data_IF_199011332297
#
_entry.id   IF_199011332297
#
_cell.length_a   1.000
_cell.length_b   1.000
_cell.length_c   1.000
_cell.angle_alpha   90.00
_cell.angle_beta   90.00
_cell.angle_gamma   90.00
#
_symmetry.space_group_name_H-M   'P 1'
#
loop_
_entity.id
_entity.type
_entity.pdbx_description
1 polymer ?
#
# COMPACT_ATOMS: atom_id res chain seq x y z
N UNK A 1 -33.82 -2.62 14.28
CA UNK A 1 -32.29 -2.77 14.82
C UNK A 1 -31.59 -3.70 16.05
N UNK A 2 -31.73 -5.06 16.60
CA UNK A 2 -31.44 -5.59 18.24
C UNK A 2 -30.28 -5.57 18.25
N UNK A 3 -29.82 -5.44 19.65
CA UNK A 3 -28.33 -5.42 20.15
C UNK A 3 -27.80 -6.42 19.23
N UNK A 4 -28.17 -7.86 18.94
CA UNK A 4 -27.75 -9.08 18.69
C UNK A 4 -27.33 -8.58 17.13
N UNK A 5 -28.30 -8.37 16.32
CA UNK A 5 -28.00 -7.93 14.77
C UNK A 5 -26.47 -7.04 15.00
N UNK A 6 -26.43 -6.30 15.63
CA UNK A 6 -25.48 -5.16 15.83
C UNK A 6 -24.28 -6.33 16.05
N UNK A 7 -23.96 -6.83 17.24
CA UNK A 7 -23.13 -7.96 17.89
C UNK A 7 -22.55 -8.88 16.37
N UNK A 8 -23.54 -9.50 16.07
CA UNK A 8 -23.40 -10.42 14.60
C UNK A 8 -22.59 -9.54 13.23
N UNK A 9 -22.91 -8.63 13.11
CA UNK A 9 -22.44 -7.66 11.73
C UNK A 9 -20.81 -6.99 12.64
N UNK A 10 -20.79 -6.57 13.53
CA UNK A 10 -19.44 -6.58 14.44
C UNK A 10 -18.54 -7.95 14.35
N UNK A 11 -19.05 -9.09 14.62
CA UNK A 11 -18.51 -9.79 14.43
C UNK A 11 -17.98 -9.95 13.12
N UNK A 12 -18.86 -10.45 12.12
CA UNK A 12 -18.61 -10.63 10.79
C UNK A 12 -17.97 -9.83 10.11
N UNK A 13 -17.65 -8.44 10.42
CA UNK A 13 -16.73 -7.63 9.77
C UNK A 13 -15.19 -8.00 10.83
N UNK A 14 -15.14 -7.99 12.08
CA UNK A 14 -13.68 -8.75 12.65
C UNK A 14 -13.62 -9.85 11.94
N UNK A 15 -14.21 -10.70 11.58
CA UNK A 15 -13.77 -11.75 11.12
C UNK A 15 -13.30 -11.35 9.34
N UNK A 16 -13.99 -10.47 8.50
CA UNK A 16 -13.53 -10.60 7.03
C UNK A 16 -12.10 -9.35 7.53
N UNK A 17 -11.85 -8.77 8.27
CA UNK A 17 -10.98 -7.97 8.69
C UNK A 17 -9.61 -8.60 9.10
N UNK A 18 -10.14 -10.00 9.57
CA UNK A 18 -8.91 -10.86 10.20
C UNK A 18 -8.63 -11.63 8.84
N UNK A 19 -9.20 -12.13 8.26
CA UNK A 19 -9.12 -12.98 6.68
C UNK A 19 -8.44 -12.25 5.89
N UNK A 20 -8.37 -10.87 6.02
CA UNK A 20 -7.32 -9.80 4.91
C UNK A 20 -6.46 -9.98 5.45
N UNK A 21 -5.22 -10.61 6.57
CA UNK A 21 -3.66 -10.34 7.27
C UNK A 21 -3.97 -8.51 7.61
N UNK A 22 -5.03 -8.24 7.88
CA UNK A 22 -5.06 -6.45 8.54
C UNK A 22 -4.91 -7.01 10.21
N UNK A 23 -4.19 -7.45 11.10
CA UNK A 23 -3.93 -7.26 11.92
C UNK A 23 -4.01 -6.16 13.34
N UNK A 24 -5.52 -5.82 13.05
CA UNK A 24 -5.80 -4.48 14.45
C UNK A 24 -5.10 -5.42 15.83
N UNK A 25 -4.18 -4.62 16.59
CA UNK A 25 -3.79 -4.69 17.73
C UNK A 25 -5.00 -5.01 19.04
N UNK A 26 -5.51 -6.08 19.58
CA UNK A 26 -5.97 -6.04 20.45
C UNK A 26 -6.65 -4.83 20.95
N UNK A 27 -8.14 -4.76 20.78
CA UNK A 27 -8.89 -3.08 21.16
C UNK A 27 -8.59 -2.77 23.06
N UNK A 28 -7.91 -3.89 23.77
CA UNK A 28 -7.33 -4.09 25.42
C UNK A 28 -6.23 -2.77 24.95
N UNK A 29 -5.01 -4.10 24.06
CA UNK A 29 -4.35 -2.75 23.70
C UNK A 29 -4.22 -1.17 23.37
N UNK A 30 -5.05 -0.58 22.71
CA UNK A 30 -5.37 0.42 22.36
C UNK A 30 -5.55 0.57 23.03
N UNK A 31 -6.82 1.03 23.74
CA UNK A 31 -7.59 1.15 24.89
C UNK A 31 -5.91 1.66 26.14
N UNK A 32 -5.49 0.66 26.48
CA UNK A 32 -4.22 0.99 27.42
C UNK A 32 -3.11 1.96 26.70
N UNK A 33 -3.01 1.73 25.26
CA UNK A 33 -2.27 3.32 25.22
C UNK A 33 -3.07 4.47 25.16
N UNK A 34 -4.19 4.52 24.55
CA UNK A 34 -4.99 5.73 24.54
C UNK A 34 -5.32 6.25 25.92
N UNK A 35 -5.29 5.50 26.96
CA UNK A 35 -5.22 5.85 28.22
C UNK A 35 -4.14 6.49 28.69
N UNK A 36 -3.06 5.94 28.32
CA UNK A 36 -1.75 6.60 28.91
C UNK A 36 -1.68 8.20 28.03
N UNK A 37 -2.07 8.41 27.31
CA UNK A 37 -1.99 9.81 26.05
C UNK A 37 -2.81 10.71 27.28
N UNK A 38 -4.16 10.36 28.25
CA UNK A 38 -4.85 11.89 29.00
C UNK A 38 -3.71 12.40 30.08
N UNK A 39 -2.51 12.03 30.14
CA UNK A 39 -1.61 12.72 31.11
C UNK A 39 -0.67 14.04 30.89
N UNK A 40 -0.53 14.17 29.15
CA UNK A 40 0.20 15.37 29.22
C UNK A 40 -0.44 15.94 27.76
N UNK A 41 -1.20 16.60 28.12
CA UNK A 41 -1.37 17.72 27.01
C UNK A 41 -1.15 19.25 27.45
N UNK A 42 -0.33 19.71 26.34
CA UNK A 42 -0.59 21.64 25.96
C UNK A 42 1.12 21.55 25.75
N UNK A 43 1.23 21.90 24.69
CA UNK A 43 3.02 22.90 23.82
C UNK A 43 3.02 22.05 22.60
N UNK A 44 2.81 22.82 21.18
CA UNK A 44 3.05 24.23 20.47
C UNK A 44 2.06 24.07 19.18
N UNK A 45 1.73 25.67 18.78
CA UNK A 45 1.58 25.71 17.46
C UNK A 45 2.76 26.06 16.93
N UNK A 46 2.49 25.99 15.18
CA UNK A 46 3.04 26.85 14.08
C UNK A 46 4.42 26.45 13.62
N UNK A 47 5.12 26.25 12.75
CA UNK A 47 5.22 27.00 11.27
C UNK A 47 4.61 26.62 9.63
N UNK A 48 4.36 27.18 8.98
CA UNK A 48 3.93 27.45 7.36
C UNK A 48 5.29 27.57 6.67
N UNK A 49 6.01 26.76 5.66
CA UNK A 49 6.76 27.85 5.28
C UNK A 49 6.44 27.13 3.17
N UNK A 50 6.06 28.10 2.25
CA UNK A 50 5.74 27.68 1.21
C UNK A 50 6.95 27.81 0.39
N UNK A 51 7.51 27.09 -0.74
CA UNK A 51 8.58 26.90 -1.79
C UNK A 51 7.80 27.09 -3.05
N UNK A 52 7.71 27.80 -3.57
CA UNK A 52 7.60 28.24 -4.78
C UNK A 52 8.76 27.70 -6.32
N UNK A 53 8.98 26.55 -7.01
CA UNK A 53 10.17 26.77 -7.93
C UNK A 53 9.46 27.12 -9.25
N UNK A 54 10.42 27.82 -9.56
CA UNK A 54 10.03 28.42 -11.12
C UNK A 54 10.71 27.20 -12.43
N UNK A 55 9.65 26.99 -12.80
CA UNK A 55 10.29 25.83 -14.11
C UNK A 55 10.67 26.86 -15.24
N UNK A 56 12.13 26.30 -15.43
CA UNK A 56 12.91 26.82 -16.72
C UNK A 56 12.53 25.28 -17.69
N UNK A 57 11.78 25.83 -18.59
CA UNK A 57 11.24 24.93 -19.82
C UNK A 57 12.74 24.87 -21.02
N UNK A 58 13.47 23.82 -20.93
CA UNK A 58 14.59 23.49 -22.15
C UNK A 58 13.77 22.72 -23.03
N UNK A 59 13.41 23.25 -24.22
CA UNK A 59 13.15 22.38 -25.26
C UNK A 59 14.30 21.43 -25.86
N UNK A 60 14.07 20.06 -25.54
CA UNK A 60 15.24 19.80 -27.26
C UNK A 60 13.70 18.91 -27.88
N UNK A 61 14.82 18.93 -29.16
CA UNK A 61 14.18 18.45 -30.59
C UNK A 61 14.07 17.00 -30.54
N UNK A 62 12.95 16.12 -30.63
CA UNK A 62 13.18 15.00 -30.69
C UNK A 62 13.20 14.76 -32.31
N UNK A 63 14.39 13.86 -32.43
CA UNK A 63 14.66 13.25 -33.80
C UNK A 63 13.77 12.02 -33.77
N UNK A 64 12.31 12.52 -34.60
CA UNK A 64 11.97 10.97 -34.76
C UNK A 64 12.81 10.06 -35.90
N UNK A 65 12.80 9.20 -35.22
CA UNK A 65 13.20 8.18 -36.30
C UNK A 65 12.25 7.45 -36.96
N UNK A 66 11.71 7.14 -38.33
CA UNK A 66 10.50 6.70 -38.91
C UNK A 66 11.10 5.04 -38.77
N UNK A 67 10.31 4.32 -37.84
CA UNK A 67 10.74 3.11 -38.17
C UNK A 67 9.38 2.00 -39.18
N UNK A 68 10.09 1.41 -40.09
CA UNK A 68 9.48 1.08 -41.28
C UNK A 68 8.38 0.03 -40.73
N UNK A 69 7.17 -0.21 -41.13
CA UNK A 69 6.05 -0.52 -42.05
C UNK A 69 5.91 -1.87 -40.08
N UNK A 70 5.61 -1.92 -39.36
CA UNK A 70 4.98 -3.07 -38.27
C UNK A 70 3.20 -2.73 -38.72
N UNK A 71 2.97 -3.70 -39.18
CA UNK A 71 1.42 -3.60 -39.45
C UNK A 71 0.94 -3.36 -37.91
N UNK A 72 -0.32 -2.35 -38.07
CA UNK A 72 -0.71 -2.11 -36.79
C UNK A 72 -1.21 -3.12 -36.02
N UNK A 73 -0.82 -3.58 -34.73
CA UNK A 73 -1.39 -4.20 -33.94
C UNK A 73 -3.02 -4.02 -33.91
N UNK A 74 -3.53 -5.29 -34.11
CA UNK A 74 -5.31 -5.83 -33.96
C UNK A 74 -5.50 -4.46 -32.62
N UNK A 75 -6.32 -3.57 -33.02
CA UNK A 75 -7.12 -3.16 -31.41
C UNK A 75 -8.08 -3.94 -31.21
N UNK A 76 -8.09 -4.63 -30.34
CA UNK A 76 -9.06 -5.25 -29.15
C UNK A 76 -9.81 -4.58 -29.13
N UNK A 77 -11.17 -4.79 -29.16
CA UNK A 77 -12.33 -4.05 -28.82
C UNK A 77 -12.87 -4.26 -27.53
N UNK A 78 -12.43 -3.46 -26.51
CA UNK A 78 -13.43 -3.32 -24.96
C UNK A 78 -14.21 -4.10 -24.88
N UNK A 79 -14.23 -5.47 -24.06
CA UNK A 79 -16.00 -6.06 -24.33
C UNK A 79 -16.19 -5.62 -23.10
N UNK A 80 -17.63 -4.87 -23.40
CA UNK A 80 -18.24 -4.04 -22.73
C UNK A 80 -18.31 -4.54 -21.06
N UNK A 81 -18.16 -4.20 -19.79
CA UNK A 81 -18.24 -4.66 -18.50
C UNK A 81 -19.93 -5.11 -18.32
N UNK A 82 -20.03 -6.05 -17.52
CA UNK A 82 -21.52 -6.76 -17.58
C UNK A 82 -22.09 -5.87 -16.28
N UNK A 83 -23.50 -5.60 -16.77
CA UNK A 83 -24.65 -5.19 -15.81
C UNK A 83 -24.49 -5.89 -14.37
N UNK A 84 -24.58 -7.13 -14.59
CA UNK A 84 -24.57 -8.13 -13.28
C UNK A 84 -23.55 -9.15 -13.39
N UNK A 85 -22.99 -9.83 -12.11
CA UNK A 85 -22.37 -11.02 -11.82
C UNK A 85 -22.84 -11.80 -11.10
N UNK A 86 -22.60 -13.11 -11.14
CA UNK A 86 -22.91 -13.90 -10.63
C UNK A 86 -22.01 -14.19 -8.88
N UNK A 87 -22.02 -13.78 -7.80
CA UNK A 87 -20.76 -14.19 -7.01
C UNK A 87 -21.75 -15.21 -5.70
N UNK A 88 -21.14 -16.38 -5.35
CA UNK A 88 -21.50 -17.08 -4.62
C UNK A 88 -23.07 -17.55 -4.38
N UNK A 89 -23.73 -17.91 -5.83
CA UNK A 89 -25.15 -18.17 -5.83
C UNK A 89 -26.11 -16.67 -6.55
N UNK A 90 -25.12 -15.93 -5.60
CA UNK A 90 -26.28 -14.07 -5.71
C UNK A 90 -26.02 -13.62 -7.01
N UNK A 91 -27.23 -13.29 -7.96
CA UNK A 91 -26.84 -11.48 -8.88
C UNK A 91 -26.27 -10.29 -8.02
N UNK A 92 -25.46 -10.19 -8.23
CA UNK A 92 -25.11 -8.31 -8.09
C UNK A 92 -25.11 -7.92 -9.13
N UNK A 93 -25.79 -6.44 -9.08
CA UNK A 93 -26.20 -5.73 -10.12
C UNK A 93 -25.27 -4.46 -9.97
N UNK A 94 -24.66 -4.05 -10.91
CA UNK A 94 -23.33 -3.03 -10.87
C UNK A 94 -24.10 -1.73 -10.93
N UNK A 95 -23.27 -1.25 -9.18
CA UNK A 95 -23.76 0.52 -9.05
C UNK A 95 -22.68 1.39 -9.98
N UNK A 96 -21.60 1.30 -9.92
CA UNK A 96 -20.62 1.77 -10.62
C UNK A 96 -19.02 1.56 -11.07
N UNK A 97 -17.95 2.56 -11.00
CA UNK A 97 -17.25 2.63 -10.63
C UNK A 97 -16.37 3.09 -9.54
N UNK A 98 -15.29 2.27 -9.17
CA UNK A 98 -14.18 2.64 -8.28
C UNK A 98 -12.95 3.35 -8.65
N UNK A 99 -12.42 3.72 -7.62
CA UNK A 99 -11.27 4.04 -7.29
C UNK A 99 -10.38 3.16 -6.70
N UNK A 100 -9.44 2.97 -7.84
CA UNK A 100 -8.24 2.04 -7.30
C UNK A 100 -7.00 2.84 -6.91
N UNK A 101 -5.95 2.11 -6.47
CA UNK A 101 -4.33 2.47 -5.95
C UNK A 101 -3.90 1.07 -5.51
N UNK A 102 -2.59 1.90 -5.60
CA UNK A 102 -1.29 0.48 -4.86
C UNK A 102 -1.34 0.16 -5.67
N UNK A 103 -0.92 -0.60 -6.72
CA UNK A 103 -0.52 -1.45 -8.25
C UNK A 103 1.12 -1.67 -7.73
N UNK A 104 0.89 -3.18 -7.24
CA UNK A 104 2.33 -4.29 -6.96
C UNK A 104 2.23 -5.58 -8.11
N UNK A 105 3.22 -5.28 -8.99
CA UNK A 105 3.22 -6.72 -9.53
C UNK A 105 3.51 -7.72 -8.71
N UNK A 106 3.10 -9.04 -8.71
CA UNK A 106 2.93 -10.11 -8.09
C UNK A 106 4.45 -10.78 -8.31
N UNK A 107 5.28 -11.40 -6.98
CA UNK A 107 6.16 -11.99 -6.98
C UNK A 107 6.78 -12.65 -7.37
N UNK A 108 5.54 -13.88 -7.96
CA UNK A 108 5.85 -14.96 -9.08
C UNK A 108 5.18 -15.20 -10.07
N UNK A 109 4.65 -14.02 -10.65
CA UNK A 109 4.00 -14.22 -11.82
C UNK A 109 3.71 -12.64 -12.39
N UNK A 110 4.85 -11.99 -13.27
CA UNK A 110 4.57 -11.10 -13.64
C UNK A 110 3.40 -10.81 -14.55
N UNK A 111 2.79 -11.31 -15.01
CA UNK A 111 1.48 -11.06 -15.64
C UNK A 111 0.25 -11.06 -14.76
N UNK A 112 0.41 -11.02 -13.29
CA UNK A 112 -0.86 -10.80 -11.97
C UNK A 112 -0.28 -9.26 -11.96
N UNK A 113 -1.10 -8.44 -11.31
CA UNK A 113 -0.99 -7.16 -10.92
C UNK A 113 -1.81 -7.46 -9.74
N UNK A 114 -1.46 -6.37 -8.40
CA UNK A 114 -2.56 -6.75 -7.57
C UNK A 114 -2.61 -4.88 -7.15
N UNK A 115 -4.04 -4.65 -7.07
CA UNK A 115 -4.58 -3.15 -6.76
C UNK A 115 -5.34 -3.33 -5.53
N UNK A 116 -5.84 -1.87 -4.94
CA UNK A 116 -6.66 -2.22 -3.91
C UNK A 116 -7.52 -1.27 -4.28
N UNK A 117 -9.02 -1.38 -4.63
CA UNK A 117 -10.36 -0.46 -4.67
C UNK A 117 -10.74 0.12 -3.33
N UNK A 118 -10.47 1.21 -3.82
CA UNK A 118 -11.46 2.15 -2.49
C UNK A 118 -12.46 2.14 -2.50
N UNK A 119 -13.03 1.08 -1.61
CA UNK A 119 -14.72 0.86 -1.03
C UNK A 119 -15.18 2.11 -0.41
N UNK A 120 -15.83 3.01 -1.28
CA UNK A 120 -16.72 4.19 -0.58
C UNK A 120 -18.02 3.61 -0.07
N UNK A 121 -18.59 3.22 0.57
CA UNK A 121 -19.79 3.31 1.35
C UNK A 121 -21.00 3.72 0.03
N UNK A 122 -22.03 3.14 0.33
CA UNK A 122 -22.78 3.27 -1.08
C UNK A 122 -24.40 2.98 0.02
N UNK A 123 -25.51 2.59 -1.42
CA UNK A 123 -26.80 2.01 -1.31
C UNK A 123 -27.31 0.57 -0.85
N UNK A 124 -25.39 -0.51 -0.82
CA UNK A 124 -25.82 -1.09 0.31
C UNK A 124 -24.14 -1.32 0.96
N UNK A 125 -24.54 -2.27 1.73
CA UNK A 125 -23.36 -2.84 2.54
C UNK A 125 -22.58 -4.07 2.14
N UNK A 126 -23.23 -4.49 1.06
CA UNK A 126 -22.69 -5.54 0.42
C UNK A 126 -21.98 -4.85 -1.17
N UNK A 127 -21.12 -4.00 -0.87
CA UNK A 127 -20.17 -4.08 -1.69
C UNK A 127 -18.94 -5.04 -2.44
N UNK A 128 -19.12 -5.03 -4.03
CA UNK A 128 -18.04 -6.22 -3.94
C UNK A 128 -17.50 -6.02 -5.48
N UNK A 129 -15.95 -5.26 -5.02
CA UNK A 129 -15.48 -4.34 -6.59
C UNK A 129 -15.05 -5.62 -7.29
N UNK A 130 -14.96 -5.41 -8.42
CA UNK A 130 -14.36 -6.60 -9.36
C UNK A 130 -13.10 -5.69 -10.26
N UNK A 131 -12.14 -6.40 -10.49
CA UNK A 131 -11.39 -5.67 -11.10
C UNK A 131 -11.16 -6.35 -12.70
N UNK A 132 -10.71 -5.38 -13.54
CA UNK A 132 -10.92 -5.97 -15.32
C UNK A 132 -9.93 -5.25 -16.27
N UNK A 133 -9.31 -5.80 -16.81
CA UNK A 133 -8.97 -5.25 -17.73
C UNK A 133 -9.20 -4.68 -18.94
N UNK A 134 -9.72 -3.18 -19.44
CA UNK A 134 -10.58 -3.50 -20.37
C UNK A 134 -9.84 -2.98 -22.00
N UNK A 135 -8.49 -2.59 -21.87
CA UNK A 135 -7.56 -3.04 -22.89
C UNK A 135 -6.17 -3.28 -22.52
N UNK A 136 -5.60 -4.01 -23.62
CA UNK A 136 -4.07 -4.32 -23.54
C UNK A 136 -3.32 -3.95 -24.60
N UNK A 137 -2.29 -3.84 -24.76
CA UNK A 137 -1.27 -3.22 -26.01
C UNK A 137 0.16 -3.55 -25.65
N UNK A 138 0.46 -3.42 -26.82
CA UNK A 138 2.41 -3.87 -26.30
C UNK A 138 2.48 -2.22 -25.44
N UNK A 139 2.42 -1.21 -25.26
CA UNK A 139 2.72 -0.06 -24.50
C UNK A 139 2.04 -0.09 -23.24
N UNK A 140 0.69 -0.22 -22.89
CA UNK A 140 -0.13 -0.33 -21.65
C UNK A 140 -1.17 -1.17 -21.54
N UNK A 141 -1.60 -1.17 -20.55
CA UNK A 141 -2.47 -1.81 -19.74
C UNK A 141 -3.71 -1.14 -19.37
N UNK A 142 -4.84 -0.81 -19.83
CA UNK A 142 -6.03 -0.60 -19.23
C UNK A 142 -6.78 -1.22 -18.22
N UNK A 143 -6.69 -0.61 -17.12
CA UNK A 143 -7.83 -1.67 -16.01
C UNK A 143 -8.46 -0.71 -15.44
N UNK A 144 -9.60 -1.11 -14.90
CA UNK A 144 -10.79 -0.72 -14.68
C UNK A 144 -11.33 -1.34 -13.45
N UNK A 145 -12.04 -0.67 -12.11
CA UNK A 145 -12.93 -1.25 -11.22
C UNK A 145 -14.21 -0.97 -10.68
N UNK A 146 -15.06 -2.35 -11.37
CA UNK A 146 -16.69 -1.80 -11.13
C UNK A 146 -17.10 -2.50 -9.77
N UNK A 147 -17.64 -1.53 -9.06
CA UNK A 147 -18.32 -2.31 -8.57
C UNK A 147 -19.82 -2.65 -8.03
N UNK A 148 -20.09 -4.13 -7.77
CA UNK A 148 -21.37 -4.55 -7.53
C UNK A 148 -21.98 -4.39 -6.11
N UNK A 149 -23.64 -4.69 -6.34
CA UNK A 149 -24.04 -5.15 -4.83
C UNK A 149 -25.30 -6.12 -5.09
N UNK A 150 -25.71 -6.63 -4.09
CA UNK A 150 -26.78 -7.54 -4.02
C UNK A 150 -28.07 -6.39 -4.14
N UNK A 151 -29.16 -6.92 -4.65
CA UNK A 151 -30.08 -6.44 -4.68
C UNK A 151 -30.94 -5.00 -3.51
N UNK A 152 -31.55 -4.09 -3.89
CA UNK A 152 -31.71 -2.70 -3.21
C UNK A 152 -31.85 -3.09 -1.52
N UNK A 153 -31.07 -2.68 -0.77
CA UNK A 153 -31.59 -2.43 0.87
C UNK A 153 -32.42 -1.73 1.06
N UNK A 154 -33.72 -2.29 1.83
CA UNK A 154 -34.50 -1.48 2.68
C UNK A 154 -33.85 0.00 2.77
N UNK A 155 -35.31 0.51 2.96
CA UNK A 155 -35.08 1.80 2.17
C UNK A 155 -34.58 2.90 3.19
N UNK A 156 -34.34 2.05 4.92
CA UNK A 156 -34.05 2.56 6.47
C UNK A 156 -32.35 2.92 6.37
N UNK A 157 -31.64 2.01 5.63
CA UNK A 157 -30.17 1.82 6.20
C UNK A 157 -29.13 2.22 4.84
N UNK A 158 -28.88 3.49 5.03
CA UNK A 158 -27.84 4.22 4.42
C UNK A 158 -26.37 3.22 4.87
N UNK A 159 -25.35 3.20 4.31
CA UNK A 159 -24.53 2.84 4.64
C UNK A 159 -22.92 3.32 3.89
N UNK A 160 -23.15 4.42 3.65
CA UNK A 160 -22.94 5.92 3.09
C UNK A 160 -21.58 6.13 4.55
N UNK A 161 -21.78 5.66 5.51
CA UNK A 161 -20.90 6.28 6.42
C UNK A 161 -19.61 5.07 7.32
N UNK A 162 -19.81 3.88 6.65
CA UNK A 162 -19.13 3.30 6.97
C UNK A 162 -17.91 2.87 6.00
N UNK A 163 -16.49 3.32 6.60
CA UNK A 163 -15.50 3.32 5.96
C UNK A 163 -15.03 1.88 5.86
N UNK A 164 -15.23 1.06 4.63
CA UNK A 164 -14.48 -0.16 4.59
C UNK A 164 -13.25 0.08 4.42
N UNK A 165 -12.62 -1.10 4.76
CA UNK A 165 -10.60 -0.94 4.76
C UNK A 165 -10.67 -1.11 2.64
N UNK A 166 -9.61 -0.90 2.26
CA UNK A 166 -9.79 -1.36 0.68
C UNK A 166 -9.68 -2.63 0.51
N UNK A 167 -10.14 -3.22 -0.69
CA UNK A 167 -10.25 -4.75 -1.21
C UNK A 167 -9.30 -4.88 -1.95
N UNK A 168 -8.04 -5.46 -1.69
CA UNK A 168 -7.11 -6.27 -2.99
C UNK A 168 -8.09 -6.99 -3.82
N UNK A 169 -7.51 -6.68 -4.89
CA UNK A 169 -7.88 -7.27 -6.14
C UNK A 169 -6.97 -7.81 -7.16
N UNK A 170 -6.94 -8.83 -7.82
CA UNK A 170 -6.20 -9.82 -8.16
C UNK A 170 -6.46 -9.01 -9.88
N UNK A 171 -5.55 -8.72 -11.05
CA UNK A 171 -5.43 -8.49 -12.54
C UNK A 171 -4.64 -9.34 -12.99
N UNK A 172 -5.21 -10.49 -13.65
CA UNK A 172 -4.35 -11.20 -14.51
C UNK A 172 -4.62 -10.51 -15.96
N UNK A 173 -2.81 -10.04 -16.06
CA UNK A 173 -2.69 -9.96 -17.89
C UNK A 173 -2.58 -10.75 -19.14
N UNK A 174 -2.91 -10.79 -20.03
CA UNK A 174 -2.51 -11.68 -21.13
C UNK A 174 -1.16 -11.61 -21.42
N UNK A 175 0.16 -10.73 -21.08
CA UNK A 175 1.38 -11.07 -20.98
C UNK A 175 1.88 -10.31 -19.67
N UNK A 176 3.13 -10.51 -19.26
CA UNK A 176 4.09 -9.86 -18.56
C UNK A 176 3.92 -8.34 -18.55
N UNK A 177 3.41 -7.59 -17.50
CA UNK A 177 3.89 -6.14 -17.55
C UNK A 177 4.55 -5.68 -18.23
N UNK A 178 6.04 -5.75 -17.67
CA UNK A 178 7.30 -5.28 -17.96
C UNK A 178 7.71 -3.82 -18.28
N UNK A 179 7.49 -3.21 -19.10
CA UNK A 179 7.78 -1.58 -19.41
C UNK A 179 6.56 -1.69 -19.91
N UNK A 180 5.39 -1.98 -20.08
CA UNK A 180 4.08 -1.19 -20.05
C UNK A 180 3.57 -0.36 -18.85
N UNK A 181 2.63 1.03 -19.39
CA UNK A 181 1.92 1.46 -18.51
C UNK A 181 0.99 0.47 -17.82
N UNK A 182 0.65 0.88 -16.93
CA UNK A 182 -0.88 0.08 -16.12
C UNK A 182 -1.26 1.98 -16.02
N UNK A 183 -2.43 1.76 -16.78
CA UNK A 183 -3.43 2.91 -16.77
C UNK A 183 -4.75 2.72 -15.87
N UNK A 184 -5.33 4.00 -15.27
CA UNK A 184 -6.40 3.63 -14.99
C UNK A 184 -7.51 4.23 -15.86
N UNK A 185 -8.69 2.81 -16.18
CA UNK A 185 -9.77 3.33 -17.37
C UNK A 185 -10.48 4.68 -16.58
N UNK A 186 -10.56 5.00 -15.72
CA UNK A 186 -12.08 5.89 -15.19
C UNK A 186 -11.15 7.32 -15.14
N UNK A 187 -9.98 7.45 -15.03
CA UNK A 187 -8.98 9.05 -14.83
C UNK A 187 -8.31 9.10 -16.34
N UNK A 188 -8.10 7.94 -16.98
CA UNK A 188 -7.18 7.90 -17.80
C UNK A 188 -5.24 8.19 -17.70
N UNK A 189 -5.26 7.93 -15.76
CA UNK A 189 -4.18 8.70 -15.48
C UNK A 189 -2.80 7.28 -15.07
N UNK A 190 -1.89 7.25 -15.84
CA UNK A 190 -0.51 6.39 -15.32
C UNK A 190 -0.64 6.21 -13.97
N UNK A 191 -0.23 4.57 -13.87
CA UNK A 191 -0.38 4.32 -12.27
C UNK A 191 1.31 3.55 -11.74
N UNK A 192 2.07 4.46 -11.19
CA UNK A 192 3.44 3.51 -10.73
C UNK A 192 3.19 2.50 -10.21
N UNK A 193 3.33 1.55 -11.06
CA UNK A 193 3.77 0.30 -10.33
C UNK A 193 4.71 -0.36 -9.15
N UNK A 194 4.52 -0.76 -8.21
CA UNK A 194 5.50 -1.82 -7.55
C UNK A 194 5.88 -2.74 -7.69
N UNK A 195 7.04 -3.16 -8.50
CA UNK A 195 7.89 -4.26 -8.72
C UNK A 195 8.64 -4.86 -7.69
N UNK A 196 8.23 -5.81 -7.43
CA UNK A 196 9.00 -6.69 -5.81
C UNK A 196 10.18 -7.02 -6.18
N UNK A 197 10.81 -7.01 -7.64
CA UNK A 197 12.02 -7.52 -8.09
C UNK A 197 13.12 -6.55 -8.00
N UNK A 198 12.16 -5.08 -8.09
CA UNK A 198 13.11 -3.82 -7.57
C UNK A 198 13.43 -3.80 -6.09
N UNK A 199 12.72 -4.31 -5.33
CA UNK A 199 12.52 -3.86 -3.74
C UNK A 199 13.79 -5.09 -3.10
N UNK A 200 14.78 -4.35 -2.68
CA UNK A 200 16.18 -5.19 -2.32
C UNK A 200 15.59 -6.27 -0.76
N UNK A 201 16.09 -7.27 -1.09
CA UNK A 201 15.75 -8.58 0.15
C UNK A 201 16.64 -8.50 0.97
N UNK A 202 17.20 -8.59 2.13
CA UNK A 202 18.18 -9.06 3.65
C UNK A 202 18.42 -10.20 3.15
N UNK A 203 19.92 -10.84 2.84
CA UNK A 203 20.24 -11.73 3.18
C UNK A 203 20.49 -12.36 4.55
N UNK A 204 20.43 -11.26 5.52
CA UNK A 204 19.92 -11.70 7.05
C UNK A 204 18.80 -11.19 7.41
N UNK A 205 18.12 -12.02 8.11
CA UNK A 205 16.81 -11.59 8.55
C UNK A 205 17.19 -12.81 10.10
N UNK A 206 16.26 -12.25 11.41
CA UNK A 206 16.90 -12.54 12.43
C UNK A 206 15.67 -13.80 12.57
N UNK A 207 16.34 -15.15 13.07
CA UNK A 207 15.75 -15.88 13.57
C UNK A 207 14.13 -15.87 13.97
N UNK A 208 12.72 -16.29 13.26
CA UNK A 208 11.87 -16.64 13.30
C UNK A 208 10.80 -15.41 12.64
N UNK A 209 11.79 -14.57 11.62
CA UNK A 209 10.85 -13.62 10.99
C UNK A 209 11.05 -14.36 9.41
N UNK A 210 9.13 -14.36 9.53
CA UNK A 210 8.90 -14.87 8.06
C UNK A 210 8.76 -13.26 6.93
N UNK A 211 9.48 -13.34 5.80
CA UNK A 211 8.87 -12.54 4.61
C UNK A 211 7.59 -12.26 4.44
N UNK A 212 7.12 -11.26 4.37
CA UNK A 212 5.37 -10.93 3.80
C UNK A 212 5.61 -10.08 2.37
N UNK A 213 5.05 -10.68 1.66
CA UNK A 213 4.55 -9.79 0.04
C UNK A 213 5.30 -8.36 0.63
N UNK A 214 6.19 -7.71 -0.83
CA UNK A 214 5.97 -6.47 -1.11
C UNK A 214 4.80 -5.59 -1.11
N UNK A 215 4.80 -4.42 -0.79
CA UNK A 215 3.59 -3.68 -1.05
C UNK A 215 4.10 -2.15 -0.80
N UNK A 216 3.31 -1.44 -0.93
CA UNK A 216 3.50 0.47 -0.38
C UNK A 216 3.01 0.36 1.27
N UNK A 217 3.43 1.48 1.84
CA UNK A 217 3.18 1.72 2.97
C UNK A 217 2.12 2.57 3.19
N UNK A 218 1.07 1.86 3.69
CA UNK A 218 0.21 2.66 3.75
C UNK A 218 -0.16 4.05 4.72
N UNK A 219 0.99 4.40 5.32
CA UNK A 219 0.71 5.74 6.41
C UNK A 219 1.55 6.72 5.47
N UNK A 220 2.69 5.87 4.60
CA UNK A 220 3.27 6.86 4.11
C UNK A 220 3.35 6.67 2.20
N UNK A 221 2.60 7.87 1.53
CA UNK A 221 2.52 7.65 0.10
C UNK A 221 3.64 7.92 -0.77
N UNK A 222 3.89 7.07 -1.62
CA UNK A 222 5.27 6.25 -2.63
C UNK A 222 6.02 5.88 -1.59
N UNK A 223 5.85 5.29 -0.62
CA UNK A 223 6.99 4.08 0.27
C UNK A 223 6.63 3.22 -0.09
N UNK A 224 7.53 2.22 -0.45
CA UNK A 224 7.21 1.06 -0.64
C UNK A 224 7.70 0.14 0.74
N UNK A 225 7.32 -1.24 1.08
CA UNK A 225 7.66 -1.70 2.49
C UNK A 225 7.95 -3.41 1.99
N UNK A 226 8.99 -3.64 2.70
CA UNK A 226 8.49 -5.44 3.17
C UNK A 226 8.77 -5.36 4.31
N UNK A 227 7.35 -6.49 4.63
CA UNK A 227 7.70 -6.57 6.48
C UNK A 227 7.84 -8.07 6.63
N UNK A 228 8.64 -7.88 7.80
CA UNK A 228 9.22 -9.69 8.18
C UNK A 228 8.52 -9.61 9.50
N UNK A 229 7.13 -11.00 9.93
CA UNK A 229 6.86 -10.79 10.91
C UNK A 229 7.12 -12.36 11.77
N UNK A 230 7.50 -12.11 13.14
CA UNK A 230 8.01 -13.29 14.35
C UNK A 230 6.71 -13.59 14.99
N UNK A 231 5.63 -12.89 14.59
CA UNK A 231 4.44 -13.20 15.79
C UNK A 231 3.43 -12.04 15.58
N UNK A 232 2.39 -11.72 16.11
CA UNK A 232 1.31 -11.18 16.43
C UNK A 232 1.62 -9.68 16.73
N UNK A 233 2.60 -9.37 17.38
CA UNK A 233 3.11 -8.51 17.80
C UNK A 233 4.25 -7.85 17.88
N UNK A 234 5.16 -8.06 16.87
CA UNK A 234 6.88 -8.49 16.88
C UNK A 234 6.74 -8.39 15.07
N UNK A 235 7.30 -7.11 14.49
CA UNK A 235 7.78 -7.13 13.09
C UNK A 235 8.91 -6.07 13.13
N UNK A 236 9.48 -6.93 11.97
CA UNK A 236 10.90 -5.83 11.42
C UNK A 236 10.50 -5.03 9.87
N UNK A 237 10.29 -4.22 9.43
CA UNK A 237 9.90 -2.95 8.33
C UNK A 237 10.88 -2.72 7.79
N UNK A 238 11.34 -3.17 6.39
CA UNK A 238 12.14 -2.46 5.33
C UNK A 238 11.24 -1.37 4.68
N UNK A 239 11.71 -0.60 4.73
CA UNK A 239 11.08 0.73 3.71
C UNK A 239 12.28 1.10 3.07
N UNK A 240 11.49 1.53 1.87
CA UNK A 240 12.50 2.29 0.70
C UNK A 240 11.51 3.46 0.27
N UNK A 241 12.13 4.80 0.15
CA UNK A 241 10.95 5.55 -0.57
C UNK A 241 11.87 7.22 -0.39
N UNK A 242 11.22 8.24 -1.01
CA UNK A 242 11.90 9.88 -0.82
C UNK A 242 12.54 10.03 0.69
N UNK A 243 13.27 10.92 0.48
CA UNK A 243 13.92 11.21 1.92
C UNK A 243 12.58 12.17 2.48
N UNK A 244 11.94 12.92 2.09
CA UNK A 244 10.93 13.64 2.49
C UNK A 244 9.88 13.23 3.51
N UNK A 245 9.71 11.90 3.27
CA UNK A 245 9.01 10.95 3.82
C UNK A 245 9.37 10.12 5.00
N UNK A 246 10.55 9.69 4.55
CA UNK A 246 11.34 8.76 5.35
C UNK A 246 12.30 9.11 6.34
N UNK A 247 11.93 10.57 6.60
CA UNK A 247 13.30 11.70 7.68
C UNK A 247 12.94 11.27 9.03
N UNK A 248 13.60 11.55 9.87
CA UNK A 248 13.52 11.49 11.72
C UNK A 248 12.99 12.64 12.01
N UNK A 249 11.45 13.02 12.06
CA UNK A 249 11.46 14.18 12.76
C UNK A 249 11.02 13.63 14.36
N UNK A 250 11.64 14.71 15.22
CA UNK A 250 10.70 13.73 16.42
C UNK A 250 11.46 13.01 17.43
N UNK A 251 12.76 12.10 16.83
CA UNK A 251 13.09 11.22 17.53
C UNK A 251 14.12 11.59 17.91
N UNK A 252 14.45 10.84 18.92
CA UNK A 252 15.68 9.82 19.86
C UNK A 252 17.07 9.57 19.17
N UNK A 253 18.25 10.22 18.59
CA UNK A 253 18.97 9.20 18.34
C UNK A 253 19.90 8.63 19.80
N UNK A 254 20.07 7.32 18.99
CA UNK A 254 20.41 6.14 19.83
C UNK A 254 22.15 5.83 19.55
N UNK A 255 22.22 6.00 17.69
CA UNK A 255 23.51 5.73 17.72
C UNK A 255 23.59 6.63 16.31
N UNK A 256 25.08 6.48 15.11
CA UNK A 256 25.45 6.98 14.10
C UNK A 256 26.53 6.07 13.61
N UNK A 257 25.75 5.08 13.10
CA UNK A 257 26.83 3.59 12.30
C UNK A 257 26.78 4.32 10.62
N UNK A 258 27.45 3.76 9.93
CA UNK A 258 27.80 3.57 8.90
C UNK A 258 27.35 2.54 8.25
N UNK A 259 26.08 2.23 7.04
CA UNK A 259 25.61 1.05 6.10
C UNK A 259 26.01 1.56 4.95
N UNK A 260 26.56 0.27 4.20
CA UNK A 260 27.21 0.23 2.80
C UNK A 260 27.52 1.53 2.59
N UNK A 261 28.71 2.27 3.42
CA UNK A 261 29.23 3.50 3.33
C UNK A 261 28.77 4.33 3.11
N UNK A 262 27.33 4.53 3.41
CA UNK A 262 26.27 5.68 3.87
C UNK A 262 26.24 5.75 5.25
N UNK A 263 26.48 7.08 5.80
CA UNK A 263 25.41 7.39 6.65
C UNK A 263 24.24 7.27 7.48
N UNK A 264 24.05 6.55 8.32
CA UNK A 264 22.93 5.53 8.70
C UNK A 264 22.72 6.43 10.58
N UNK A 265 21.85 6.50 10.95
CA UNK A 265 21.32 6.86 12.35
C UNK A 265 20.20 5.59 12.86
N UNK A 266 20.72 5.22 14.03
CA UNK A 266 19.83 4.81 14.69
C UNK A 266 18.92 5.59 15.46
N UNK A 267 17.09 5.55 16.07
CA UNK A 267 16.95 6.00 16.23
C UNK A 267 15.57 5.47 16.98
N UNK A 268 14.67 6.11 17.91
CA UNK A 268 13.87 5.44 18.53
C UNK A 268 12.57 6.83 18.68
N UNK A 269 11.65 6.44 18.90
CA UNK A 269 10.60 7.33 18.86
C UNK A 269 10.40 8.32 20.13
N UNK A 270 10.47 9.47 20.54
CA UNK A 270 10.38 10.10 21.91
C UNK A 270 9.56 9.30 23.10
N UNK A 271 8.73 9.08 22.82
CA UNK A 271 6.86 8.35 23.71
C UNK A 271 7.14 7.20 23.25
N UNK A 272 8.12 6.23 22.58
CA UNK A 272 7.66 4.70 22.55
C UNK A 272 8.85 3.86 22.34
N UNK A 273 9.54 3.49 23.56
CA UNK A 273 10.30 2.20 23.60
C UNK A 273 9.77 1.41 22.26
N UNK A 274 9.21 0.75 22.35
CA UNK A 274 8.40 -0.14 21.38
C UNK A 274 8.88 -0.24 19.94
N UNK A 275 9.91 0.59 19.59
CA UNK A 275 10.39 0.95 18.13
C UNK A 275 11.58 1.03 18.08
N UNK A 276 12.55 0.66 17.58
CA UNK A 276 13.62 0.99 16.84
C UNK A 276 14.07 1.04 15.96
N UNK A 277 14.08 2.11 15.15
CA UNK A 277 14.53 2.49 13.66
C UNK A 277 16.27 3.08 12.83
N UNK A 278 16.48 2.24 11.95
CA UNK A 278 17.60 2.59 11.25
C UNK A 278 17.03 3.48 10.22
N UNK A 279 17.89 4.57 9.75
CA UNK A 279 17.87 4.96 8.48
C UNK A 279 18.70 5.33 8.03
N UNK A 280 19.03 5.46 6.53
CA UNK A 280 19.97 6.00 5.82
C UNK A 280 19.63 6.28 4.27
N UNK A 281 20.61 7.24 3.53
CA UNK A 281 20.15 7.69 2.34
C UNK A 281 21.42 7.23 1.20
N UNK A 282 20.76 6.70 0.34
CA UNK A 282 22.14 5.96 -0.94
C UNK A 282 21.90 7.11 -1.91
N UNK A 283 21.06 8.17 -2.31
CA UNK A 283 20.78 9.03 -3.12
C UNK A 283 20.16 10.20 -2.86
N UNK A 284 20.01 10.72 -3.30
CA UNK A 284 19.03 12.16 -3.50
C UNK A 284 17.74 11.87 -3.37
N UNK A 285 17.39 10.97 -4.06
CA UNK A 285 16.15 10.19 -4.36
C UNK A 285 15.97 8.82 -3.55
N UNK A 286 16.60 8.29 -2.85
CA UNK A 286 16.42 6.84 -2.20
C UNK A 286 16.86 6.76 -0.80
N UNK A 287 16.18 6.92 0.21
CA UNK A 287 16.19 6.41 1.65
C UNK A 287 15.64 5.26 2.04
N UNK A 288 16.57 4.44 2.72
CA UNK A 288 16.11 3.39 3.53
C UNK A 288 15.97 3.57 4.93
N UNK A 289 14.97 2.64 5.11
CA UNK A 289 14.70 2.36 6.75
C UNK A 289 14.47 1.40 6.88
N UNK A 290 15.32 0.69 8.29
CA UNK A 290 14.71 -0.89 8.99
C UNK A 290 14.45 -0.20 10.21
N UNK A 291 13.28 -0.25 10.58
CA UNK A 291 12.38 -0.29 11.72
C UNK A 291 12.03 -1.65 12.51
N UNK A 292 12.54 -2.18 13.76
CA UNK A 292 11.86 -3.21 14.47
C UNK A 292 10.90 -2.35 15.62
N UNK A 293 9.76 -2.92 15.81
CA UNK A 293 8.80 -3.32 16.48
C UNK A 293 8.09 -4.51 17.80
N UNK A 294 7.94 -4.50 18.34
CA UNK A 294 7.14 -5.15 19.40
C UNK A 294 7.70 -6.05 20.72
N UNK A 295 7.00 -7.22 21.12
CA UNK A 295 7.66 -7.84 22.63
C UNK A 295 7.60 -9.18 22.11
N UNK A 296 8.81 -10.12 22.64
CA UNK A 296 9.85 -8.77 23.44
C UNK A 296 11.02 -7.77 22.38
N UNK A 297 11.18 -7.31 23.17
CA UNK A 297 12.03 -5.64 22.67
C UNK A 297 12.36 -5.59 21.46
N UNK A 298 11.71 -4.18 21.12
CA UNK A 298 12.65 -4.57 19.58
C UNK A 298 14.39 -4.61 19.62
N UNK A 299 14.74 -5.06 17.75
CA UNK A 299 15.77 -5.58 17.75
C UNK A 299 17.15 -4.14 18.09
N UNK A 300 18.00 -4.28 18.83
CA UNK A 300 18.96 -3.38 18.99
C UNK A 300 19.93 -2.63 17.56
N UNK A 301 20.72 -2.01 17.85
CA UNK A 301 21.18 -0.86 17.05
C UNK A 301 22.12 -1.99 15.97
N UNK A 302 22.97 -3.10 16.53
CA UNK A 302 24.07 -3.56 15.87
C UNK A 302 22.96 -4.78 15.08
N UNK A 303 21.96 -4.90 15.63
CA UNK A 303 20.97 -5.83 14.38
C UNK A 303 20.29 -5.04 13.45
N UNK A 304 20.11 -4.14 13.63
CA UNK A 304 19.28 -3.13 12.79
C UNK A 304 20.26 -2.86 11.49
N UNK A 305 21.75 -2.69 11.81
CA UNK A 305 22.80 -2.48 10.88
C UNK A 305 23.08 -3.99 10.30
N UNK A 306 23.27 -5.05 10.95
CA UNK A 306 23.11 -6.38 10.34
C UNK A 306 22.39 -6.36 9.04
N UNK A 307 21.29 -6.28 10.02
CA UNK A 307 20.09 -6.49 8.37
C UNK A 307 20.13 -5.61 7.51
N UNK A 308 20.25 -3.81 8.11
CA UNK A 308 20.59 -3.42 6.53
C UNK A 308 21.78 -3.56 5.73
N UNK A 309 22.96 -3.79 5.99
CA UNK A 309 24.05 -4.37 5.37
C UNK A 309 23.96 -5.60 4.36
N UNK A 310 22.91 -6.61 4.91
CA UNK A 310 22.53 -7.77 4.08
C UNK A 310 21.60 -7.22 3.42
N UNK A 311 21.35 -5.76 2.71
CA UNK A 311 20.27 -5.85 1.75
C UNK A 311 21.01 -5.91 0.45
N UNK A 312 20.60 -6.22 -0.77
CA UNK A 312 20.90 -6.49 -1.99
C UNK A 312 19.69 -6.41 -2.88
#
# INVERSE_FOLDING_TARGET
MTAQDLDDRLRSCGDAWREQDFLVPPLATMLDRATRRRGHGRRWLAVAATVLVVAAVATIPIVRHAHHGSTPPAVSTPTPLPSTIELNGKTLTRLGTEAWTLPVLDEHDPSVVWIDAEIQGGPSCTLEPVARVESETADAVTVLVATYAGGPLPSDVACIDIKMPPKRLKVTLQEPLGSRQLIDATTGTPQGVLDPATFPAPQFVPAGYEAQPVGWDPKFAGVAIRAYRSGPDTSLNIRMGPPSVLGNVGAVVLDRPVVRGHPATVWQDTNFDDLTCLTWSESATRTFQVCSSGSPAPLDAAALVRVADSLH
#
